data_IF_726924493942
#
_entry.id   IF_726924493942
#
_cell.length_a   1.000
_cell.length_b   1.000
_cell.length_c   1.000
_cell.angle_alpha   90.00
_cell.angle_beta   90.00
_cell.angle_gamma   90.00
#
_symmetry.space_group_name_H-M   'P 1'
#
loop_
_entity.id
_entity.type
_entity.pdbx_description
1 polymer ?
#
# COMPACT_ATOMS: atom_id res chain seq x y z
N UNK A 1 31.25 7.05 21.41
CA UNK A 1 32.40 6.67 21.53
C UNK A 1 32.86 5.18 21.80
N UNK A 2 33.04 4.23 21.03
CA UNK A 2 33.36 2.64 21.22
C UNK A 2 35.13 3.12 21.68
N UNK A 3 35.82 2.35 22.64
CA UNK A 3 36.57 1.94 22.95
C UNK A 3 37.98 2.01 21.87
N UNK A 4 39.31 2.75 22.45
CA UNK A 4 40.13 2.32 21.77
C UNK A 4 41.04 1.01 21.71
N UNK A 5 41.23 0.63 20.73
CA UNK A 5 42.26 -0.93 20.92
C UNK A 5 42.84 -1.83 21.92
N UNK A 6 43.74 -0.39 22.85
CA UNK A 6 44.50 -0.99 23.61
C UNK A 6 43.66 -0.95 25.33
N UNK A 7 42.06 -0.28 25.27
CA UNK A 7 41.44 -0.34 26.94
C UNK A 7 40.52 -1.29 26.62
N UNK A 8 40.29 -2.26 26.51
CA UNK A 8 39.57 -3.27 26.87
C UNK A 8 38.93 -3.10 27.90
N UNK A 9 39.64 -2.91 28.87
CA UNK A 9 39.06 -2.35 30.21
C UNK A 9 39.58 -1.86 31.05
N UNK A 10 38.98 -0.22 31.35
CA UNK A 10 38.72 1.07 31.83
C UNK A 10 39.18 1.19 33.29
N UNK A 11 40.09 1.02 34.02
CA UNK A 11 40.39 0.95 35.48
C UNK A 11 40.87 -0.11 36.07
N UNK A 12 41.79 -1.32 35.73
CA UNK A 12 42.06 -2.58 35.89
C UNK A 12 43.48 -2.32 35.51
N UNK A 13 44.26 -2.22 36.88
CA UNK A 13 45.78 -2.52 36.63
C UNK A 13 45.45 -4.07 36.77
N UNK A 14 46.75 -4.51 35.37
CA UNK A 14 46.97 -5.64 35.13
C UNK A 14 48.06 -6.29 35.63
N UNK A 15 49.26 -5.77 36.61
CA UNK A 15 49.77 -5.79 37.25
C UNK A 15 49.54 -7.57 38.25
N UNK A 16 50.14 -9.04 37.81
CA UNK A 16 50.31 -9.97 38.74
C UNK A 16 48.88 -10.98 38.63
N UNK A 17 47.99 -10.82 37.74
CA UNK A 17 46.53 -11.61 37.49
C UNK A 17 47.67 -13.18 36.99
N UNK A 18 46.62 -14.22 37.85
CA UNK A 18 47.26 -15.34 37.31
C UNK A 18 46.09 -16.34 35.86
N UNK A 19 44.91 -15.25 36.39
CA UNK A 19 44.11 -15.66 35.20
C UNK A 19 43.21 -14.06 35.11
N UNK A 20 42.26 -14.40 34.04
CA UNK A 20 41.72 -13.21 33.47
C UNK A 20 40.29 -12.96 34.58
N UNK A 21 40.31 -11.52 34.66
CA UNK A 21 39.12 -11.36 36.21
C UNK A 21 37.98 -11.98 35.52
N UNK A 22 36.86 -12.32 36.36
CA UNK A 22 35.99 -12.56 36.06
C UNK A 22 35.29 -11.77 35.60
N UNK A 23 34.73 -11.48 34.33
CA UNK A 23 33.81 -10.59 33.51
C UNK A 23 32.33 -11.30 33.48
N UNK A 24 31.74 -10.65 34.14
CA UNK A 24 30.07 -10.32 34.48
C UNK A 24 29.46 -10.26 32.40
N UNK A 25 29.36 -11.62 31.85
CA UNK A 25 29.13 -11.65 30.76
C UNK A 25 27.64 -10.58 30.31
N UNK A 26 28.00 -9.71 29.04
CA UNK A 26 27.21 -8.68 28.47
C UNK A 26 25.89 -9.46 28.77
N UNK A 27 25.07 -8.43 29.33
CA UNK A 27 24.05 -8.86 29.97
C UNK A 27 22.59 -7.85 29.76
N UNK A 28 21.44 -7.68 29.01
CA UNK A 28 20.75 -6.97 28.71
C UNK A 28 19.83 -6.78 29.68
N UNK A 29 19.70 -6.26 30.63
CA UNK A 29 18.18 -6.74 31.80
C UNK A 29 17.17 -5.63 31.16
N UNK A 30 17.01 -5.36 30.46
CA UNK A 30 15.76 -4.37 29.72
C UNK A 30 15.15 -5.11 29.17
N UNK A 31 15.07 -6.34 28.88
CA UNK A 31 14.54 -7.10 27.91
C UNK A 31 14.30 -8.30 28.45
N UNK A 32 13.53 -9.40 27.29
CA UNK A 32 12.68 -10.77 28.25
C UNK A 32 13.38 -11.78 27.27
N UNK A 33 14.38 -12.56 28.72
CA UNK A 33 14.38 -13.78 28.00
C UNK A 33 13.86 -14.74 27.09
N UNK A 34 12.79 -14.62 27.65
CA UNK A 34 11.61 -15.61 27.15
C UNK A 34 11.15 -15.32 25.76
N UNK A 35 10.96 -13.88 25.46
CA UNK A 35 10.86 -13.31 23.77
C UNK A 35 12.16 -13.63 23.42
N UNK A 36 13.27 -13.83 23.52
CA UNK A 36 14.57 -14.06 23.13
C UNK A 36 14.86 -15.45 22.97
N UNK A 37 14.46 -16.07 23.66
CA UNK A 37 14.37 -17.45 23.46
C UNK A 37 13.74 -18.07 22.35
N UNK A 38 12.50 -17.29 22.11
CA UNK A 38 11.53 -17.65 20.99
C UNK A 38 11.85 -16.97 19.96
N UNK A 39 12.74 -15.79 19.96
CA UNK A 39 13.27 -15.38 18.30
C UNK A 39 14.61 -16.22 17.99
N UNK A 40 14.87 -17.22 18.74
CA UNK A 40 16.39 -17.84 18.33
C UNK A 40 15.22 -19.21 17.97
N UNK A 41 14.42 -19.70 18.66
CA UNK A 41 13.55 -20.33 18.08
C UNK A 41 13.29 -20.64 16.40
N UNK A 42 12.78 -18.94 15.95
CA UNK A 42 12.59 -18.51 14.96
C UNK A 42 13.48 -18.92 14.14
N UNK A 43 14.93 -18.27 14.12
CA UNK A 43 16.01 -18.23 13.55
C UNK A 43 16.42 -19.73 13.44
N UNK A 44 16.18 -20.93 13.96
CA UNK A 44 16.39 -21.93 14.01
C UNK A 44 15.58 -22.51 12.76
N UNK A 45 14.45 -21.74 12.40
CA UNK A 45 13.28 -21.98 11.54
C UNK A 45 12.05 -22.77 11.92
N UNK A 46 12.05 -22.80 13.05
CA UNK A 46 10.75 -23.17 13.83
C UNK A 46 9.62 -22.25 13.78
N UNK A 47 8.59 -22.70 13.67
CA UNK A 47 7.08 -22.30 13.15
C UNK A 47 6.91 -21.15 15.10
N UNK A 48 6.67 -19.89 14.96
CA UNK A 48 5.67 -19.44 16.05
C UNK A 48 4.91 -19.15 16.12
N UNK A 49 4.16 -19.63 17.41
CA UNK A 49 2.76 -19.61 17.59
C UNK A 49 2.42 -17.93 18.33
N UNK A 50 1.46 -17.13 17.84
CA UNK A 50 1.04 -15.49 18.07
C UNK A 50 0.08 -16.06 19.03
N UNK A 51 0.50 -15.96 20.18
CA UNK A 51 -0.62 -16.01 21.30
C UNK A 51 -1.42 -14.61 21.09
N UNK A 52 -1.34 -13.06 20.85
CA UNK A 52 -2.05 -12.42 20.80
C UNK A 52 -1.06 -11.03 20.56
N UNK A 53 -1.89 -10.21 20.47
CA UNK A 53 -1.18 -8.74 19.77
C UNK A 53 -0.03 -8.40 20.37
N UNK A 54 -0.35 -7.88 21.76
CA UNK A 54 0.68 -7.70 22.38
C UNK A 54 1.70 -8.22 22.43
N UNK A 55 1.90 -10.06 22.49
CA UNK A 55 3.10 -10.63 22.13
C UNK A 55 3.84 -10.39 20.94
N UNK A 56 2.89 -10.38 20.05
CA UNK A 56 3.53 -10.32 18.62
C UNK A 56 4.19 -8.34 18.89
N UNK A 57 4.07 -7.52 19.45
CA UNK A 57 4.53 -6.18 19.73
C UNK A 57 5.87 -6.66 20.34
N UNK A 58 5.64 -7.44 21.57
CA UNK A 58 7.01 -7.19 22.42
C UNK A 58 7.98 -8.04 21.41
N UNK A 59 8.00 -9.07 20.41
CA UNK A 59 8.27 -10.02 19.42
C UNK A 59 9.48 -8.72 18.40
N UNK A 60 8.26 -7.70 18.28
CA UNK A 60 8.58 -7.05 17.07
C UNK A 60 9.43 -6.14 17.42
N UNK A 61 9.41 -5.52 18.52
CA UNK A 61 10.37 -4.47 19.81
C UNK A 61 11.44 -5.09 20.04
N UNK A 62 11.76 -6.37 20.04
CA UNK A 62 13.52 -7.30 20.80
C UNK A 62 13.57 -7.35 19.12
N UNK A 63 13.20 -7.82 17.94
CA UNK A 63 13.74 -7.72 16.82
C UNK A 63 14.40 -6.50 15.37
N UNK A 64 13.54 -5.83 16.39
CA UNK A 64 13.90 -4.12 16.14
C UNK A 64 15.34 -3.20 16.94
N UNK A 65 15.49 -4.36 17.99
CA UNK A 65 16.70 -4.26 19.36
C UNK A 65 17.84 -4.56 18.92
N UNK A 66 17.60 -6.20 18.54
CA UNK A 66 18.84 -7.08 18.01
C UNK A 66 18.84 -7.02 16.44
N UNK A 67 18.12 -6.08 15.53
CA UNK A 67 18.54 -5.75 14.15
C UNK A 67 18.17 -7.23 13.59
N UNK A 68 16.98 -8.16 14.25
CA UNK A 68 16.23 -9.14 13.09
C UNK A 68 15.89 -8.80 11.92
N UNK A 69 16.11 -7.91 10.92
CA UNK A 69 15.59 -7.31 10.13
C UNK A 69 14.48 -8.45 8.86
N UNK A 70 14.96 -9.81 8.76
CA UNK A 70 14.27 -10.76 8.33
C UNK A 70 12.90 -11.44 9.35
N UNK A 71 13.19 -11.75 10.56
CA UNK A 71 12.12 -11.33 11.34
C UNK A 71 11.06 -10.82 11.46
N UNK A 72 11.62 -9.48 11.98
CA UNK A 72 10.95 -8.28 11.76
C UNK A 72 9.77 -8.06 10.76
N UNK A 73 10.23 -8.83 9.73
CA UNK A 73 9.72 -8.53 8.78
C UNK A 73 8.27 -10.18 8.10
N UNK A 74 9.12 -11.36 8.78
CA UNK A 74 8.20 -12.25 9.06
C UNK A 74 6.99 -12.21 9.83
N UNK A 75 7.13 -11.04 11.50
CA UNK A 75 6.26 -10.69 12.17
C UNK A 75 5.58 -9.65 11.48
N UNK A 76 5.21 -8.91 10.91
CA UNK A 76 4.69 -7.88 10.75
C UNK A 76 3.52 -8.41 9.44
N UNK A 77 2.24 -8.03 10.33
CA UNK A 77 0.90 -8.62 9.68
C UNK A 77 0.75 -8.22 8.30
N UNK A 78 0.67 -9.60 7.75
CA UNK A 78 0.24 -9.56 6.07
C UNK A 78 -0.38 -10.39 5.23
N UNK A 79 -1.10 -10.46 4.17
CA UNK A 79 -1.98 -11.38 3.53
C UNK A 79 -1.11 -11.95 2.18
N UNK A 80 -0.85 -12.98 1.97
CA UNK A 80 -0.30 -13.69 0.86
C UNK A 80 -1.55 -14.27 -0.10
N UNK A 81 -2.45 -13.60 -1.70
CA UNK A 81 -3.31 -15.08 -1.84
C UNK A 81 -2.88 -14.97 -3.30
N UNK A 82 -3.55 -15.98 -3.72
CA UNK A 82 -3.65 -15.81 -5.30
C UNK A 82 -5.01 -15.84 -6.00
N UNK A 83 -5.17 -14.89 -6.63
CA UNK A 83 -6.46 -14.68 -7.65
C UNK A 83 -6.46 -14.65 -8.60
N UNK A 84 -7.81 -15.99 -8.73
CA UNK A 84 -7.61 -16.38 -10.20
C UNK A 84 -8.58 -15.78 -11.06
N UNK A 85 -9.69 -14.63 -10.92
CA UNK A 85 -9.95 -14.25 -11.49
C UNK A 85 -9.06 -13.01 -12.46
N UNK A 86 -8.18 -13.07 -11.95
CA UNK A 86 -6.96 -11.43 -11.84
C UNK A 86 -5.89 -12.62 -12.50
N UNK A 87 -5.31 -13.74 -12.31
CA UNK A 87 -4.21 -14.74 -12.49
C UNK A 87 -2.89 -14.01 -11.87
N UNK A 88 -3.08 -13.54 -10.79
CA UNK A 88 -1.88 -12.51 -10.17
C UNK A 88 -2.09 -13.06 -8.64
N UNK A 89 -0.89 -13.16 -7.95
CA UNK A 89 -0.18 -13.41 -6.64
C UNK A 89 -0.67 -11.94 -6.03
N UNK A 90 -1.24 -11.41 -4.96
CA UNK A 90 -1.42 -10.10 -4.42
C UNK A 90 -0.61 -10.82 -2.81
N UNK A 91 -0.50 -9.41 -2.58
CA UNK A 91 0.00 -9.15 -0.92
C UNK A 91 -0.64 -7.99 -0.39
N UNK A 92 -1.13 -8.48 0.20
CA UNK A 92 -1.60 -6.89 1.05
C UNK A 92 -1.29 -6.77 2.55
N UNK A 93 -0.70 -5.40 2.59
CA UNK A 93 0.08 -5.52 4.06
C UNK A 93 -0.55 -3.45 4.52
N UNK A 94 -0.21 -3.45 5.27
CA UNK A 94 -0.66 -2.29 6.21
C UNK A 94 0.53 -0.56 5.12
N UNK A 95 -0.12 0.11 5.01
CA UNK A 95 1.05 1.14 4.67
C UNK A 95 2.23 1.50 5.62
N UNK A 96 2.08 1.54 7.05
CA UNK A 96 3.26 1.73 7.67
C UNK A 96 3.65 0.72 7.95
N UNK A 97 3.96 -0.16 7.16
CA UNK A 97 4.71 -1.86 7.28
C UNK A 97 5.43 -1.66 6.21
N UNK A 98 5.52 -0.82 4.58
CA UNK A 98 5.59 -0.84 3.67
C UNK A 98 7.40 -0.37 3.64
N UNK A 99 8.40 -0.95 2.82
CA UNK A 99 9.83 -0.19 3.23
C UNK A 99 9.99 -0.30 1.71
N UNK A 100 10.70 0.41 1.65
CA UNK A 100 11.18 1.27 -0.05
C UNK A 100 11.96 0.07 -0.68
N UNK A 101 12.68 -0.80 -0.10
CA UNK A 101 13.38 -1.90 -0.73
C UNK A 101 13.00 -2.94 -1.74
N UNK A 102 11.36 -3.10 -0.88
CA UNK A 102 10.61 -4.47 -1.58
C UNK A 102 9.63 -3.91 -2.76
N UNK A 103 9.71 -2.30 -2.49
CA UNK A 103 8.43 -2.06 -4.01
C UNK A 103 9.11 -2.36 -5.37
N UNK A 104 8.14 -2.77 -6.20
CA UNK A 104 8.82 -2.97 -7.82
C UNK A 104 7.53 -2.16 -8.53
N UNK A 105 7.71 -2.12 -10.17
CA UNK A 105 7.00 -1.45 -10.69
C UNK A 105 6.94 -2.52 -11.74
N UNK A 106 6.02 -3.37 -12.28
CA UNK A 106 5.78 -4.12 -13.59
C UNK A 106 4.88 -2.93 -14.40
N UNK A 107 5.39 -2.61 -15.58
CA UNK A 107 4.63 -1.71 -16.39
C UNK A 107 4.07 -2.44 -17.67
N UNK A 108 3.05 -2.17 -18.24
CA UNK A 108 2.23 -2.88 -18.86
C UNK A 108 2.73 -2.63 -20.49
N UNK A 109 2.58 -3.86 -21.46
CA UNK A 109 3.31 -3.82 -22.24
C UNK A 109 2.64 -2.83 -23.37
N UNK A 110 2.88 -2.15 -24.29
CA UNK A 110 2.79 -1.01 -24.94
C UNK A 110 2.06 -2.38 -25.92
N UNK A 111 0.51 -1.67 -26.25
CA UNK A 111 -0.37 -2.83 -27.15
C UNK A 111 0.30 -1.99 -28.67
N UNK A 112 0.45 -3.43 -29.35
CA UNK A 112 1.02 -3.60 -30.50
C UNK A 112 0.01 -3.26 -31.45
N UNK A 113 -0.55 -2.37 -31.67
CA UNK A 113 -1.42 -2.01 -32.66
C UNK A 113 -1.60 -3.32 -33.81
N UNK A 114 -2.85 -3.77 -33.94
CA UNK A 114 -2.47 -4.82 -34.76
C UNK A 114 -2.69 -3.86 -36.46
N UNK A 115 -1.85 -4.53 -37.21
CA UNK A 115 -1.44 -3.97 -38.62
C UNK A 115 -2.85 -3.88 -39.33
N UNK A 116 -3.12 -2.47 -39.20
CA UNK A 116 -4.68 -2.39 -40.36
C UNK A 116 -3.81 -2.28 -41.52
N UNK A 117 -4.88 -2.92 -42.40
CA UNK A 117 -4.66 -3.70 -43.43
C UNK A 117 -4.83 -2.41 -44.61
N UNK A 118 -3.78 -1.20 -44.43
CA UNK A 118 -4.07 -0.27 -45.49
C UNK A 118 -2.83 0.46 -46.04
N UNK A 119 -2.51 -0.01 -47.15
CA UNK A 119 -1.18 0.23 -47.30
C UNK A 119 -0.54 1.85 -47.97
N UNK A 120 -1.27 2.33 -47.65
CA UNK A 120 -0.44 3.76 -47.86
C UNK A 120 -0.80 5.05 -46.93
N UNK A 121 -0.11 4.74 -45.76
CA UNK A 121 0.28 5.59 -44.55
C UNK A 121 1.29 5.53 -44.08
N UNK A 122 2.74 5.88 -44.55
CA UNK A 122 3.69 5.96 -43.94
C UNK A 122 4.29 7.17 -42.47
N UNK A 123 2.76 7.31 -42.13
CA UNK A 123 3.50 8.21 -40.81
C UNK A 123 3.26 7.03 -39.76
N UNK A 124 4.30 6.43 -39.03
CA UNK A 124 4.77 5.98 -37.90
C UNK A 124 4.50 6.68 -36.88
N UNK A 125 2.85 6.71 -36.29
CA UNK A 125 2.81 6.91 -34.62
C UNK A 125 2.81 6.25 -34.18
N UNK A 126 4.22 6.36 -33.71
CA UNK A 126 4.59 5.88 -32.31
C UNK A 126 3.90 6.43 -31.37
N UNK A 127 3.08 5.28 -30.54
CA UNK A 127 2.15 5.78 -29.73
C UNK A 127 3.29 5.86 -28.74
N UNK A 128 3.38 6.76 -28.10
CA UNK A 128 4.47 6.81 -26.76
C UNK A 128 4.22 5.61 -25.53
N UNK A 129 5.25 4.73 -25.34
CA UNK A 129 4.95 3.17 -24.40
C UNK A 129 3.52 4.03 -23.45
N UNK A 130 2.52 3.08 -22.86
CA UNK A 130 1.72 3.59 -22.11
C UNK A 130 2.25 3.35 -20.65
N UNK A 131 2.47 4.79 -20.14
CA UNK A 131 3.57 4.59 -18.91
C UNK A 131 2.44 4.13 -17.50
N UNK A 132 1.70 3.05 -17.77
CA UNK A 132 0.86 2.51 -16.75
C UNK A 132 1.31 1.16 -15.93
N UNK A 133 1.43 1.00 -15.12
CA UNK A 133 2.05 -0.41 -14.59
C UNK A 133 1.61 -0.52 -12.96
N UNK A 134 1.26 -1.45 -12.74
CA UNK A 134 1.12 -2.12 -10.98
C UNK A 134 2.31 -2.37 -10.80
N UNK A 135 2.00 -1.51 -9.60
CA UNK A 135 2.83 -1.75 -7.90
C UNK A 135 2.92 -3.17 -7.34
N UNK A 136 4.12 -3.80 -7.17
CA UNK A 136 4.44 -5.20 -6.66
C UNK A 136 5.24 -4.17 -5.26
N UNK A 137 4.88 -5.53 -4.42
CA UNK A 137 5.75 -5.67 -3.05
C UNK A 137 6.23 -6.95 -2.82
N UNK A 138 7.65 -7.05 -2.36
CA UNK A 138 8.32 -8.17 -1.80
C UNK A 138 8.96 -7.68 -0.18
N UNK A 139 8.49 -8.36 1.21
CA UNK A 139 9.11 -8.54 1.81
C UNK A 139 10.41 -8.58 2.41
N UNK A 140 11.41 -7.67 2.23
CA UNK A 140 12.85 -7.38 2.30
C UNK A 140 13.01 -8.38 3.36
N UNK A 141 14.39 -9.07 2.65
CA UNK A 141 14.37 -10.74 3.46
C UNK A 141 13.90 -11.44 3.56
N UNK A 142 12.86 -12.08 3.49
CA UNK A 142 12.07 -12.65 3.29
C UNK A 142 11.38 -13.47 2.19
N UNK A 143 10.92 -12.19 1.15
CA UNK A 143 10.42 -12.99 -0.09
C UNK A 143 11.51 -12.69 -1.05
N UNK A 144 10.89 -13.64 -2.28
CA UNK A 144 11.76 -14.02 -3.52
C UNK A 144 11.34 -13.41 -4.53
N UNK A 145 10.12 -13.62 -4.52
CA UNK A 145 8.92 -12.89 -5.62
C UNK A 145 7.89 -11.83 -5.43
N UNK A 146 8.06 -10.79 -6.12
CA UNK A 146 7.45 -9.88 -5.65
C UNK A 146 5.91 -9.80 -6.24
N UNK A 147 4.80 -9.63 -5.56
CA UNK A 147 3.32 -9.36 -5.78
C UNK A 147 2.73 -8.29 -5.52
N UNK A 148 1.72 -8.26 -6.76
CA UNK A 148 0.84 -7.19 -6.49
C UNK A 148 0.79 -6.71 -5.16
N UNK A 149 1.03 -5.14 -5.14
CA UNK A 149 1.02 -4.66 -3.69
C UNK A 149 -1.09 -3.97 -3.37
N UNK A 150 -1.52 -4.75 -2.31
CA UNK A 150 -2.54 -4.22 -1.78
C UNK A 150 -2.09 -3.67 -0.67
N UNK A 151 -2.45 -2.23 -0.31
CA UNK A 151 -2.42 -1.31 0.55
C UNK A 151 -3.84 -1.37 1.28
N UNK A 152 -3.01 -1.49 2.92
CA UNK A 152 -4.51 -1.25 3.61
C UNK A 152 -4.00 -0.35 4.38
N UNK A 153 -5.13 1.05 4.57
CA UNK A 153 -5.02 2.01 5.64
C UNK A 153 -6.53 2.05 6.25
N UNK A 154 -5.83 2.08 7.71
CA UNK A 154 -7.23 2.56 8.34
C UNK A 154 -7.20 3.41 9.60
N UNK A 155 -7.71 3.43 10.25
CA UNK A 155 -7.91 5.10 11.30
C UNK A 155 -8.37 6.25 10.66
N UNK A 156 -9.48 6.04 9.59
CA UNK A 156 -10.48 7.27 9.66
C UNK A 156 -9.69 8.45 8.69
N UNK A 157 -8.63 8.24 8.69
CA UNK A 157 -7.23 9.42 7.77
C UNK A 157 -7.17 9.41 6.38
N UNK A 158 -8.65 8.59 5.90
CA UNK A 158 -8.99 9.27 4.57
C UNK A 158 -10.42 9.84 4.06
N UNK A 159 -10.11 10.80 3.44
CA UNK A 159 -11.35 10.97 3.45
C UNK A 159 -11.87 11.49 1.39
N UNK A 160 -12.81 10.51 0.63
CA UNK A 160 -12.66 10.30 -0.09
C UNK A 160 -13.99 10.66 -0.76
N UNK A 161 -13.59 11.82 -1.79
CA UNK A 161 -14.57 13.20 -2.78
C UNK A 161 -15.17 11.55 -3.87
N UNK A 162 -16.36 11.78 -3.68
CA UNK A 162 -16.61 10.60 -4.90
C UNK A 162 -17.07 10.97 -5.98
N UNK A 163 -17.48 12.16 -6.39
CA UNK A 163 -17.63 12.97 -7.30
C UNK A 163 -16.61 12.87 -8.60
N UNK A 164 -15.12 13.48 -7.90
CA UNK A 164 -14.15 13.95 -8.37
C UNK A 164 -13.03 12.32 -8.25
N UNK A 165 -13.79 11.54 -7.19
CA UNK A 165 -13.07 10.41 -7.40
C UNK A 165 -11.29 10.72 -7.01
N UNK A 166 -11.33 10.92 -5.68
CA UNK A 166 -9.87 12.18 -5.16
C UNK A 166 -9.92 10.89 -3.47
N UNK A 167 -8.96 10.72 -3.15
CA UNK A 167 -8.44 10.91 -1.92
C UNK A 167 -8.08 11.69 -1.21
N UNK A 168 -7.99 12.26 -0.21
CA UNK A 168 -7.34 13.14 0.55
C UNK A 168 -6.63 12.04 2.04
N UNK A 169 -5.27 12.43 2.37
CA UNK A 169 -5.46 11.88 3.37
C UNK A 169 -4.80 12.87 4.68
N UNK A 170 -4.74 12.22 6.03
CA UNK A 170 -4.59 12.81 7.17
C UNK A 170 -3.33 12.57 8.18
N UNK A 171 -2.64 13.39 9.10
CA UNK A 171 -1.71 12.76 9.87
C UNK A 171 -0.66 12.43 8.61
N UNK A 172 -0.21 11.00 9.23
CA UNK A 172 0.87 9.99 9.49
C UNK A 172 0.89 9.61 8.04
N UNK A 173 -0.48 9.02 7.83
CA UNK A 173 -1.12 8.39 6.26
C UNK A 173 -0.93 9.49 5.39
N UNK A 174 -0.60 10.55 5.36
CA UNK A 174 -0.27 11.85 4.47
C UNK A 174 1.16 11.28 4.48
N UNK A 175 2.26 11.52 5.13
CA UNK A 175 3.15 11.54 5.02
C UNK A 175 3.71 10.51 4.55
N UNK A 176 3.20 9.36 4.81
CA UNK A 176 3.62 7.99 4.15
C UNK A 176 3.23 7.93 2.86
N UNK A 177 1.77 8.24 2.48
CA UNK A 177 1.42 8.19 1.35
C UNK A 177 2.26 9.69 -0.17
N UNK A 178 2.18 10.69 0.22
CA UNK A 178 3.54 11.51 -0.17
C UNK A 178 5.19 10.61 -0.54
N UNK A 179 5.41 10.24 0.83
CA UNK A 179 6.64 9.21 0.54
C UNK A 179 6.20 8.12 -0.66
N UNK A 180 5.14 7.51 -0.62
CA UNK A 180 5.29 6.42 -1.60
C UNK A 180 5.21 6.31 -2.49
N UNK A 181 4.42 7.41 -2.71
CA UNK A 181 4.29 8.34 -4.39
C UNK A 181 5.61 8.92 -4.91
N UNK A 182 6.62 9.53 -3.80
CA UNK A 182 8.17 10.18 -4.59
C UNK A 182 8.72 8.54 -4.80
N UNK A 183 8.57 7.72 -4.03
CA UNK A 183 9.20 6.71 -4.02
C UNK A 183 8.97 5.74 -5.76
N UNK A 184 7.65 5.69 -6.10
CA UNK A 184 7.31 5.35 -7.26
C UNK A 184 7.65 6.65 -8.53
N UNK A 185 7.60 7.37 -8.43
CA UNK A 185 8.12 8.49 -9.03
C UNK A 185 9.48 8.19 -9.69
N UNK A 186 10.12 8.16 -8.67
CA UNK A 186 11.73 7.83 -8.64
C UNK A 186 11.96 6.93 -9.46
N UNK A 187 11.45 5.69 -9.35
CA UNK A 187 11.34 4.06 -9.92
C UNK A 187 11.01 4.52 -11.17
N UNK A 188 9.96 5.34 -11.57
CA UNK A 188 9.69 5.65 -12.84
C UNK A 188 11.07 6.14 -13.49
N UNK A 189 11.14 7.27 -13.17
CA UNK A 189 12.03 7.91 -13.69
C UNK A 189 13.77 7.34 -13.64
N UNK A 190 14.03 6.12 -13.08
CA UNK A 190 15.31 5.60 -13.73
C UNK A 190 14.86 5.28 -14.69
N UNK A 191 16.13 5.58 -15.93
CA UNK A 191 16.24 4.98 -17.28
C UNK A 191 17.30 3.57 -17.15
N UNK A 192 15.66 2.75 -16.93
CA UNK A 192 15.25 1.27 -17.17
C UNK A 192 16.41 0.96 -16.24
N UNK A 193 15.84 -0.64 -15.50
CA UNK A 193 16.14 -1.74 -14.61
C UNK A 193 16.56 -2.50 -15.59
N UNK A 194 18.25 -2.75 -16.56
CA UNK A 194 18.31 -3.47 -17.42
C UNK A 194 18.91 -4.44 -16.28
N UNK A 195 18.41 -5.61 -16.63
CA UNK A 195 18.89 -6.97 -15.72
C UNK A 195 20.25 -6.84 -15.71
N UNK A 196 21.18 -6.70 -14.65
CA UNK A 196 22.65 -6.83 -13.97
C UNK A 196 23.00 -7.54 -14.87
N UNK A 197 23.74 -7.99 -16.49
CA UNK A 197 24.39 -8.77 -16.82
C UNK A 197 25.20 -7.93 -18.31
N UNK A 198 26.29 -7.79 -18.06
CA UNK A 198 27.21 -7.31 -19.45
C UNK A 198 27.25 -6.04 -19.57
N UNK A 199 28.40 -5.42 -19.44
CA UNK A 199 28.92 -4.23 -19.69
C UNK A 199 30.14 -3.41 -19.36
N UNK A 200 31.48 -3.86 -19.38
CA UNK A 200 32.39 -2.60 -18.89
C UNK A 200 32.25 -1.82 -19.53
N UNK A 201 33.09 -0.10 -19.75
CA UNK A 201 32.85 0.62 -20.32
C UNK A 201 33.11 2.16 -18.89
N UNK A 202 34.01 2.22 -19.11
CA UNK A 202 34.71 3.73 -18.21
C UNK A 202 33.86 4.96 -19.12
N UNK A 203 33.46 6.63 -18.47
CA UNK A 203 33.67 7.79 -18.66
C UNK A 203 33.18 8.68 -18.04
N UNK A 204 33.37 9.22 -17.34
CA UNK A 204 33.76 10.69 -17.01
C UNK A 204 32.25 11.54 -16.92
N UNK A 205 31.77 11.66 -15.60
CA UNK A 205 31.62 13.20 -15.12
C UNK A 205 30.61 14.42 -16.06
N UNK A 206 29.06 14.44 -15.61
CA UNK A 206 28.40 15.41 -14.98
C UNK A 206 27.47 14.93 -14.12
N UNK A 207 27.10 16.13 -13.18
CA UNK A 207 26.38 15.70 -12.23
C UNK A 207 24.78 16.16 -13.16
N UNK A 208 23.86 15.20 -12.65
CA UNK A 208 22.76 15.53 -13.44
C UNK A 208 22.03 16.67 -12.10
N UNK A 209 21.90 17.62 -12.90
CA UNK A 209 21.34 18.50 -12.09
C UNK A 209 19.47 18.27 -11.74
N UNK A 210 19.57 18.86 -10.13
CA UNK A 210 17.98 18.19 -9.77
C UNK A 210 17.34 18.19 -10.50
N UNK A 211 16.23 16.88 -10.35
CA UNK A 211 15.09 17.17 -11.44
C UNK A 211 14.16 17.87 -10.60
N UNK A 212 13.65 18.93 -12.06
CA UNK A 212 12.27 19.41 -11.22
C UNK A 212 11.22 18.91 -10.22
N UNK A 213 10.82 19.19 -9.15
CA UNK A 213 9.97 19.60 -8.50
C UNK A 213 8.46 19.79 -9.56
N UNK A 214 7.90 18.85 -9.97
CA UNK A 214 6.82 19.04 -11.08
C UNK A 214 5.92 18.83 -10.01
N UNK A 215 4.89 19.73 -10.00
CA UNK A 215 3.39 19.24 -8.67
C UNK A 215 2.92 18.09 -9.19
N UNK A 216 3.03 16.66 -8.14
CA UNK A 216 2.17 16.46 -8.27
C UNK A 216 0.91 17.07 -7.21
N UNK A 217 -0.27 16.90 -8.08
CA UNK A 217 -1.78 17.70 -7.70
C UNK A 217 -1.79 17.47 -6.11
N UNK A 218 -1.84 18.52 -5.70
CA UNK A 218 -1.45 18.95 -4.26
C UNK A 218 -2.77 18.14 -3.69
N UNK A 219 -1.85 17.11 -2.71
CA UNK A 219 -2.66 16.38 -1.65
C UNK A 219 -3.30 15.71 -1.64
N UNK A 220 -3.81 15.28 -2.82
CA UNK A 220 -5.00 14.21 -3.01
C UNK A 220 -4.78 13.60 -4.27
N UNK A 221 -5.17 12.21 -4.13
CA UNK A 221 -4.88 10.63 -5.26
C UNK A 221 -5.79 10.38 -5.12
N UNK A 222 -6.22 9.54 -6.65
CA UNK A 222 -6.53 9.03 -7.74
C UNK A 222 -7.03 7.87 -6.87
N UNK A 223 -8.50 7.71 -6.77
CA UNK A 223 -9.34 6.41 -6.63
C UNK A 223 -9.86 6.13 -8.16
N UNK A 224 -10.19 4.53 -7.70
CA UNK A 224 -11.12 4.09 -9.49
C UNK A 224 -11.75 2.87 -8.58
N UNK A 225 -13.17 2.84 -8.30
CA UNK A 225 -13.76 1.57 -8.16
C UNK A 225 -13.68 0.59 -9.41
N UNK A 226 -13.64 -0.40 -9.41
CA UNK A 226 -13.65 -1.80 -10.16
C UNK A 226 -14.98 -2.45 -9.87
N UNK A 227 -16.15 -3.24 -10.83
CA UNK A 227 -16.29 -4.48 -10.26
C UNK A 227 -16.73 -5.36 -9.34
N UNK A 228 -15.68 -5.59 -9.39
CA UNK A 228 -14.94 -6.14 -7.82
C UNK A 228 -14.39 -5.68 -6.55
N UNK A 229 -14.81 -4.45 -6.74
CA UNK A 229 -15.25 -3.62 -5.39
C UNK A 229 -15.66 -3.85 -4.20
N UNK A 230 -15.17 -4.17 -3.11
CA UNK A 230 -16.82 -4.55 -1.98
C UNK A 230 -16.56 -2.92 -1.20
N UNK A 231 -17.47 -2.51 -1.23
CA UNK A 231 -17.77 -1.68 -0.63
C UNK A 231 -19.07 -1.73 0.09
N UNK A 232 -18.56 -0.94 1.74
CA UNK A 232 -19.70 -0.81 2.57
C UNK A 232 -19.82 0.58 3.16
N UNK A 233 -21.03 1.13 3.26
CA UNK A 233 -21.32 2.56 3.68
C UNK A 233 -22.11 2.69 4.50
N UNK A 234 -21.89 3.16 5.57
CA UNK A 234 -22.86 3.39 6.67
C UNK A 234 -23.61 1.75 7.12
N UNK A 235 -22.70 0.59 7.58
CA UNK A 235 -22.89 -0.42 7.72
C UNK A 235 -23.73 -1.30 6.44
N UNK A 236 -24.03 -0.93 5.25
CA UNK A 236 -24.85 -1.57 4.16
C UNK A 236 -23.85 -1.35 3.00
N UNK A 237 -24.07 -2.72 2.34
CA UNK A 237 -23.36 -2.97 1.05
C UNK A 237 -23.93 -1.91 0.46
N UNK A 238 -22.52 -0.89 -0.53
CA UNK A 238 -22.71 0.04 -1.40
C UNK A 238 -23.53 -0.98 -2.59
N UNK A 239 -24.04 0.04 -3.46
CA UNK A 239 -24.26 -0.56 -4.49
C UNK A 239 -24.48 0.47 -5.80
N UNK A 240 -23.20 0.40 -6.80
CA UNK A 240 -23.57 1.85 -7.89
C UNK A 240 -25.01 1.77 -8.55
N UNK A 241 -25.63 2.30 -8.20
CA UNK A 241 -26.81 2.59 -9.16
C UNK A 241 -27.01 3.11 -10.56
N UNK A 242 -25.90 2.91 -11.26
CA UNK A 242 -25.68 3.23 -12.40
C UNK A 242 -26.28 2.24 -13.37
N UNK A 243 -26.22 0.90 -13.28
CA UNK A 243 -26.18 -0.46 -13.64
C UNK A 243 -27.99 -0.36 -13.81
N UNK A 244 -28.99 0.11 -13.07
CA UNK A 244 -30.15 0.07 -13.04
C UNK A 244 -30.81 0.41 -14.27
N UNK A 245 -30.87 0.91 -15.27
CA UNK A 245 -31.70 1.45 -16.49
C UNK A 245 -31.24 0.29 -18.11
N UNK A 246 -31.62 -0.32 -17.87
CA UNK A 246 -31.53 -1.50 -19.13
C UNK A 246 -32.40 -2.51 -18.64
N UNK A 247 -33.66 -2.38 -17.70
CA UNK A 247 -34.82 -3.13 -17.45
C UNK A 247 -35.49 -3.20 -18.72
N UNK A 248 -35.40 -3.66 -19.59
CA UNK A 248 -36.54 -3.70 -20.78
C UNK A 248 -37.79 -4.10 -19.99
N UNK A 249 -39.10 -3.36 -19.83
CA UNK A 249 -40.55 -3.46 -19.40
C UNK A 249 -40.92 -4.60 -20.55
N UNK A 250 -41.02 -6.12 -20.05
CA UNK A 250 -41.84 -7.02 -20.93
C UNK A 250 -43.46 -6.25 -20.40
N UNK A 251 -44.20 -5.95 -21.00
CA UNK A 251 -45.77 -5.77 -20.70
C UNK A 251 -46.29 -7.22 -20.91
N UNK A 252 -46.53 -7.62 -19.91
CA UNK A 252 -47.58 -8.73 -19.71
C UNK A 252 -48.64 -8.39 -18.89
N UNK A 253 -49.39 -8.30 -19.59
CA UNK A 253 -51.16 -8.12 -19.22
C UNK A 253 -51.43 -8.74 -17.93
N UNK A 254 -52.66 -8.20 -16.95
CA UNK A 254 -53.19 -8.53 -16.50
C UNK A 254 -53.27 -8.32 -14.52
N UNK A 255 -54.50 -7.40 -14.39
CA UNK A 255 -55.35 -7.28 -13.28
C UNK A 255 -54.84 -5.86 -12.24
N UNK A 256 -55.72 -5.07 -12.26
CA UNK A 256 -55.27 -4.05 -11.70
C UNK A 256 -55.78 -4.16 -10.00
N UNK A 257 -54.77 -3.81 -9.10
CA UNK A 257 -55.07 -3.68 -7.63
C UNK A 257 -54.30 -2.97 -7.24
N UNK A 258 -55.42 -1.56 -6.85
CA UNK A 258 -55.22 -0.44 -6.42
C UNK A 258 -54.92 -0.35 -4.70
N UNK A 259 -53.85 -0.17 -4.13
CA UNK A 259 -52.90 0.96 -3.14
C UNK A 259 -52.04 0.29 -2.85
N UNK A 260 -50.74 1.06 -3.36
CA UNK A 260 -49.61 1.25 -2.79
C UNK A 260 -48.80 2.82 -2.92
N UNK A 261 -48.49 3.34 -1.85
CA UNK A 261 -47.81 4.58 -2.22
C UNK A 261 -46.42 5.42 -2.79
N UNK A 262 -46.21 4.95 -4.04
CA UNK A 262 -45.22 5.98 -4.65
C UNK A 262 -44.84 6.49 -3.77
N UNK A 263 -43.65 5.82 -3.41
CA UNK A 263 -42.71 7.09 -2.89
C UNK A 263 -41.92 8.40 -3.93
N UNK A 264 -42.83 9.58 -3.34
CA UNK A 264 -42.64 10.72 -4.16
C UNK A 264 -41.26 11.28 -4.21
N UNK A 265 -40.49 11.48 -5.12
CA UNK A 265 -39.28 11.97 -4.80
C UNK A 265 -39.18 13.07 -4.43
N UNK A 266 -38.50 13.26 -3.10
CA UNK A 266 -38.10 14.84 -3.07
C UNK A 266 -37.30 15.43 -3.42
N UNK A 267 -38.08 16.26 -4.05
CA UNK A 267 -37.92 17.62 -4.77
C UNK A 267 -36.44 18.13 -3.53
N UNK A 268 -35.65 18.40 -3.95
CA UNK A 268 -34.44 18.82 -2.78
C UNK A 268 -33.76 20.12 -4.02
N UNK A 269 -34.66 21.72 -3.73
CA UNK A 269 -34.08 22.69 -4.12
C UNK A 269 -32.44 22.78 -3.47
N UNK A 270 -31.32 22.65 -3.59
CA UNK A 270 -29.85 22.61 -3.09
C UNK A 270 -29.20 22.19 -3.40
N UNK A 271 -28.00 23.21 -3.96
CA UNK A 271 -26.63 23.12 -4.50
C UNK A 271 -26.42 21.50 -4.33
N UNK A 272 -25.34 20.72 -5.43
CA UNK A 272 -24.90 19.56 -5.56
C UNK A 272 -24.00 19.73 -4.52
N UNK A 273 -24.12 19.23 -3.47
CA UNK A 273 -23.07 19.03 -1.68
C UNK A 273 -22.31 17.94 -2.73
N UNK A 274 -20.99 17.87 -2.91
CA UNK A 274 -20.11 17.14 -2.96
C UNK A 274 -20.50 15.97 -2.46
N UNK A 275 -20.63 14.13 -2.51
CA UNK A 275 -20.70 13.20 -1.90
C UNK A 275 -19.19 13.27 -1.74
N UNK A 276 -19.01 13.03 0.19
CA UNK A 276 -17.80 13.35 0.56
C UNK A 276 -17.63 12.18 1.62
N UNK A 277 -17.15 11.21 1.32
CA UNK A 277 -17.44 9.71 2.54
C UNK A 277 -15.68 9.72 3.23
N UNK A 278 -16.18 9.53 4.45
CA UNK A 278 -14.64 9.45 6.07
C UNK A 278 -14.71 7.47 5.70
N UNK A 279 -13.19 7.06 5.32
CA UNK A 279 -13.08 5.45 5.14
C UNK A 279 -12.27 5.69 6.40
N UNK A 280 -13.23 4.31 7.27
CA UNK A 280 -12.70 3.70 8.49
C UNK A 280 -11.31 3.07 8.26
N UNK A 281 -11.61 2.02 7.39
CA UNK A 281 -10.61 1.21 6.55
C UNK A 281 -10.74 1.05 4.95
N UNK A 282 -9.72 0.69 4.28
CA UNK A 282 -9.38 1.05 2.93
C UNK A 282 -8.66 -0.26 2.55
N UNK A 283 -8.96 -1.05 1.57
CA UNK A 283 -7.78 -2.19 1.25
C UNK A 283 -7.81 -1.57 -0.43
N UNK A 284 -6.35 -0.88 -1.01
CA UNK A 284 -5.98 -0.61 -2.38
C UNK A 284 -4.96 -1.12 -2.95
N UNK A 285 -5.49 -1.90 -4.28
CA UNK A 285 -4.37 -1.88 -5.66
C UNK A 285 -3.52 -0.45 -6.02
N UNK A 286 -2.51 -0.53 -5.57
CA UNK A 286 -1.62 0.30 -6.31
C UNK A 286 -1.46 0.32 -7.77
N UNK A 287 -1.60 1.31 -8.26
CA UNK A 287 -1.08 1.22 -10.16
C UNK A 287 -0.32 2.99 -10.26
N UNK A 288 0.64 3.16 -11.28
CA UNK A 288 1.38 4.59 -11.82
C UNK A 288 -0.05 4.52 -13.07
N UNK A 289 0.17 5.48 -13.31
CA UNK A 289 0.00 5.77 -15.22
C UNK A 289 0.37 7.16 -15.33
N UNK A 290 -0.26 7.43 -16.57
CA UNK A 290 0.24 8.85 -17.07
C UNK A 290 -1.18 9.71 -16.66
N UNK A 291 -0.58 11.09 -16.02
CA UNK A 291 -1.83 11.79 -15.70
C UNK A 291 -2.50 12.73 -16.47
N UNK A 292 -3.76 12.59 -16.39
CA UNK A 292 -4.51 13.24 -17.14
C UNK A 292 -4.66 14.00 -18.02
N UNK A 293 -3.75 15.60 -17.00
CA UNK A 293 -3.77 16.64 -17.46
C UNK A 293 -2.12 16.88 -17.80
N UNK A 294 -0.97 16.26 -17.63
CA UNK A 294 0.17 16.27 -18.26
C UNK A 294 0.64 15.38 -18.14
N UNK A 295 0.30 15.10 -19.60
CA UNK A 295 1.06 13.84 -20.58
C UNK A 295 2.66 13.28 -20.10
N UNK A 296 3.29 14.35 -19.17
CA UNK A 296 4.41 13.88 -19.12
C UNK A 296 4.53 13.42 -17.60
N UNK A 297 4.12 14.19 -16.84
CA UNK A 297 3.83 13.89 -15.42
C UNK A 297 3.13 12.24 -15.31
N UNK A 298 3.59 11.59 -14.10
CA UNK A 298 2.99 9.67 -13.59
C UNK A 298 2.02 10.08 -12.32
N UNK A 299 1.00 10.14 -12.46
CA UNK A 299 0.60 9.61 -11.14
C UNK A 299 0.19 8.59 -10.58
N UNK A 300 -0.15 8.16 -9.21
CA UNK A 300 -0.34 7.09 -8.38
C UNK A 300 -2.02 6.92 -8.40
N UNK A 301 -2.21 6.08 -8.33
CA UNK A 301 -3.83 5.61 -8.37
C UNK A 301 -4.27 4.36 -7.56
N UNK A 302 -5.26 4.42 -6.61
CA UNK A 302 -5.52 3.32 -5.36
C UNK A 302 -7.14 3.01 -6.09
N UNK A 303 -6.47 1.53 -6.83
CA UNK A 303 -7.97 0.95 -6.81
C UNK A 303 -8.60 0.30 -5.63
N UNK A 304 -10.05 0.40 -5.29
CA UNK A 304 -10.53 0.15 -4.59
C UNK A 304 -10.64 -1.86 -4.79
N UNK A 305 -10.06 -2.78 -3.59
CA UNK A 305 -10.28 -3.79 -2.97
C UNK A 305 -11.30 -3.53 -2.48
N UNK A 306 -11.53 -3.44 -1.41
CA UNK A 306 -12.44 -3.58 0.40
C UNK A 306 -12.51 -2.09 0.74
N UNK A 307 -13.47 -1.54 0.97
CA UNK A 307 -13.49 -0.11 1.42
C UNK A 307 -14.96 -0.27 2.41
N UNK A 308 -14.35 0.78 3.45
CA UNK A 308 -15.29 0.75 4.86
C UNK A 308 -15.39 1.62 5.44
N UNK A 309 -16.49 2.77 4.94
CA UNK A 309 -16.76 4.23 5.23
C UNK A 309 -18.23 4.72 5.44
N UNK A 310 -17.92 6.22 6.41
CA UNK A 310 -18.91 6.27 6.75
C UNK A 310 -19.94 7.80 5.72
N UNK A 311 -20.77 8.26 5.44
CA UNK A 311 -21.37 9.49 4.85
C UNK A 311 -21.14 10.59 5.66
N UNK A 312 -21.80 10.17 7.18
CA UNK A 312 -21.93 11.28 8.01
C UNK A 312 -21.22 11.27 9.50
N UNK A 313 -20.98 11.76 10.43
CA UNK A 313 -20.79 11.81 11.63
C UNK A 313 -22.04 11.20 12.31
N UNK A 314 -23.13 10.97 12.17
CA UNK A 314 -23.89 10.48 12.59
C UNK A 314 -23.63 9.16 12.27
N UNK A 315 -23.57 8.68 11.44
CA UNK A 315 -23.44 7.20 11.16
C UNK A 315 -21.88 6.75 11.48
N UNK A 316 -20.88 6.94 11.73
CA UNK A 316 -19.89 6.53 12.05
C UNK A 316 -20.09 6.89 14.17
N UNK A 317 -20.79 7.23 14.33
CA UNK A 317 -21.31 7.39 15.97
C UNK A 317 -22.11 6.01 16.12
N UNK A 318 -23.01 5.63 15.41
CA UNK A 318 -23.86 4.89 15.40
C UNK A 318 -23.03 3.57 15.24
N UNK A 319 -22.00 3.08 15.07
CA UNK A 319 -21.48 1.64 15.24
C UNK A 319 -20.03 2.10 16.05
N UNK A 320 -20.14 3.04 16.93
CA UNK A 320 -19.12 2.97 18.29
C UNK A 320 -20.08 2.25 19.24
N UNK A 321 -19.28 1.02 19.27
CA UNK A 321 -19.59 0.05 20.88
C UNK A 321 -19.23 1.07 22.96
N UNK A 322 -20.25 0.78 23.26
CA UNK A 322 -19.59 1.64 24.62
C UNK A 322 -18.56 0.47 24.97
N UNK A 323 -17.50 0.85 25.73
CA UNK A 323 -16.47 0.44 26.26
C UNK A 323 -16.47 -0.29 27.81
N UNK A 324 -17.81 -1.22 27.20
CA UNK A 324 -18.00 -1.91 28.39
C UNK A 324 -19.58 -2.35 28.45
N UNK A 325 -19.59 -4.36 27.66
CA UNK A 325 -20.69 -4.73 27.98
C UNK A 325 -20.05 -6.05 28.43
#
# INVERSE_FOLDING_TARGET
MFSSTDAVFPGLDRAGLLRPPSIVPPAVPSRSGEVFAELIHMLKGYPLHIRNESHRAELLRDCRYFLFKGLEQKLIPHSISHNLQRGKDEITIRLEDIRQPGLSITFDAPFQTVPSPEPFARHLRYSAPSMSGWVHYMRPFVDTTPRELIIEISGECTRLDVDTMRAEFSGDAKKRINRLVEVLANKINMPNARPMGLLMGSGVGSQPESPASGTLGEGSVKVVFEGGSSIVLDGRVWKDEEEGESGVKMEEDGVVDVDAPSRKRRRVEGGAESEVWTVRTGQWRVRVQAASNDKSAVECVLIAVKIDAFTAELARNQERGFLSG
#
